data_IF_836001597285
#
_entry.id   IF_836001597285
#
_cell.length_a   1.000
_cell.length_b   1.000
_cell.length_c   1.000
_cell.angle_alpha   90.00
_cell.angle_beta   90.00
_cell.angle_gamma   90.00
#
_symmetry.space_group_name_H-M   'P 1'
#
loop_
_entity.id
_entity.type
_entity.pdbx_description
1 polymer ?
#
# COMPACT_ATOMS: atom_id res chain seq x y z
N UNK A 1 31.81 -8.57 -25.76
CA UNK A 1 31.06 -9.71 -25.47
C UNK A 1 30.40 -9.86 -24.07
N UNK A 2 30.64 -8.83 -23.43
CA UNK A 2 29.78 -8.49 -21.72
C UNK A 2 28.52 -8.42 -21.88
N UNK A 3 28.20 -7.52 -23.23
CA UNK A 3 26.55 -6.99 -22.95
C UNK A 3 25.68 -7.92 -23.20
N UNK A 4 25.79 -9.51 -23.27
CA UNK A 4 24.91 -10.57 -23.39
C UNK A 4 25.07 -10.79 -22.18
N UNK A 5 25.61 -11.26 -21.51
CA UNK A 5 25.94 -11.63 -20.09
C UNK A 5 24.95 -10.82 -19.47
N UNK A 6 25.36 -9.30 -19.23
CA UNK A 6 24.63 -8.66 -18.32
C UNK A 6 23.13 -8.63 -18.17
N UNK A 7 22.95 -8.99 -19.53
CA UNK A 7 21.14 -9.11 -20.26
C UNK A 7 20.96 -10.10 -19.54
N UNK A 8 21.24 -11.60 -19.74
CA UNK A 8 21.32 -12.38 -18.69
C UNK A 8 21.17 -12.23 -17.46
N UNK A 9 22.11 -11.69 -16.92
CA UNK A 9 22.10 -11.63 -15.46
C UNK A 9 20.76 -10.62 -15.00
N UNK A 10 20.68 -9.46 -15.41
CA UNK A 10 19.37 -8.46 -15.66
C UNK A 10 18.25 -9.08 -15.47
N UNK A 11 18.05 -9.82 -16.32
CA UNK A 11 16.57 -10.48 -17.06
C UNK A 11 16.46 -12.02 -15.23
N UNK A 12 16.98 -12.26 -15.13
CA UNK A 12 17.10 -13.53 -13.79
C UNK A 12 16.85 -12.66 -12.76
N UNK A 13 17.52 -11.44 -12.61
CA UNK A 13 17.05 -10.64 -11.33
C UNK A 13 15.80 -10.09 -11.56
N UNK A 14 15.56 -9.63 -12.63
CA UNK A 14 14.02 -9.26 -12.76
C UNK A 14 13.32 -9.97 -12.49
N UNK A 15 13.35 -11.33 -13.38
CA UNK A 15 12.34 -12.61 -13.16
C UNK A 15 12.31 -12.62 -11.87
N UNK A 16 12.93 -12.76 -10.24
CA UNK A 16 13.20 -12.97 -9.14
C UNK A 16 12.23 -12.08 -8.44
N UNK A 17 11.71 -11.19 -8.67
CA UNK A 17 11.35 -9.93 -8.17
C UNK A 17 10.06 -9.83 -8.23
N UNK A 18 9.49 -9.84 -6.75
CA UNK A 18 7.68 -9.41 -6.30
C UNK A 18 7.19 -8.34 -7.50
N UNK A 19 5.91 -8.42 -8.09
CA UNK A 19 4.94 -7.44 -8.97
C UNK A 19 4.92 -6.01 -7.69
N UNK A 20 4.89 -6.40 -6.69
CA UNK A 20 4.93 -4.88 -5.59
C UNK A 20 6.50 -3.86 -6.19
N UNK A 21 7.59 -4.57 -6.56
CA UNK A 21 8.76 -3.99 -7.03
C UNK A 21 8.90 -3.50 -8.51
N UNK A 22 8.23 -3.85 -9.63
CA UNK A 22 8.12 -4.55 -10.82
C UNK A 22 7.26 -3.06 -10.73
N UNK A 23 6.01 -2.71 -9.87
CA UNK A 23 4.78 -1.67 -10.42
C UNK A 23 5.69 -0.19 -9.70
N UNK A 24 6.77 -0.27 -8.77
CA UNK A 24 7.49 0.71 -8.43
C UNK A 24 8.02 1.12 -9.36
N UNK A 25 8.40 0.46 -10.45
CA UNK A 25 9.65 1.02 -11.48
C UNK A 25 8.87 0.80 -12.61
N UNK A 26 7.61 0.95 -13.25
CA UNK A 26 6.74 1.04 -14.26
C UNK A 26 7.24 1.51 -15.31
N UNK A 27 7.95 3.06 -15.29
CA UNK A 27 8.09 3.72 -16.12
C UNK A 27 9.30 3.70 -16.46
N UNK A 28 10.43 2.75 -15.63
CA UNK A 28 12.08 2.99 -15.80
C UNK A 28 12.35 1.08 -16.29
N UNK A 29 11.91 0.25 -15.60
CA UNK A 29 11.77 -1.51 -15.25
C UNK A 29 12.73 -2.32 -16.43
N UNK A 30 12.13 -1.39 -17.90
CA UNK A 30 12.95 -1.91 -19.04
C UNK A 30 13.84 -1.16 -19.78
N UNK A 31 14.52 0.06 -18.94
CA UNK A 31 15.34 0.57 -18.79
C UNK A 31 17.05 0.05 -18.45
N UNK A 32 16.20 -0.52 -16.93
CA UNK A 32 17.42 -0.96 -16.45
C UNK A 32 17.97 -2.41 -17.14
N UNK A 33 19.27 -2.30 -17.84
CA UNK A 33 20.00 -3.25 -18.43
C UNK A 33 21.38 -3.73 -18.19
N UNK A 34 21.76 -2.73 -17.13
CA UNK A 34 23.14 -2.93 -16.20
C UNK A 34 23.00 -4.08 -14.96
N UNK A 35 23.24 -5.14 -14.70
CA UNK A 35 22.99 -5.88 -13.32
C UNK A 35 23.31 -4.99 -12.15
N UNK A 36 24.46 -4.10 -12.22
CA UNK A 36 24.93 -3.22 -11.09
C UNK A 36 23.93 -2.39 -10.81
N UNK A 37 23.46 -1.30 -11.85
CA UNK A 37 22.28 -0.25 -11.57
C UNK A 37 21.01 -0.82 -11.64
N UNK A 38 20.72 -1.96 -11.87
CA UNK A 38 19.39 -2.65 -11.28
C UNK A 38 19.41 -3.12 -9.71
N UNK A 39 20.97 -3.52 -9.34
CA UNK A 39 20.77 -3.91 -8.03
C UNK A 39 20.96 -2.67 -7.12
N UNK A 40 21.46 -1.52 -7.45
CA UNK A 40 22.15 -0.29 -7.25
C UNK A 40 20.38 0.52 -6.54
N UNK A 41 19.56 0.12 -7.85
CA UNK A 41 18.52 0.73 -7.93
C UNK A 41 17.26 0.03 -6.17
N UNK A 42 17.21 -1.45 -6.50
CA UNK A 42 16.58 -2.55 -5.68
C UNK A 42 17.11 -1.98 -3.93
N UNK A 43 18.79 -2.06 -3.87
CA UNK A 43 19.08 -1.99 -2.21
C UNK A 43 18.58 -0.34 -1.75
N UNK A 44 18.72 0.60 -2.58
CA UNK A 44 17.77 2.11 -2.21
C UNK A 44 16.09 1.84 -2.41
N UNK A 45 15.58 1.35 -3.46
CA UNK A 45 14.23 0.75 -2.53
C UNK A 45 13.97 0.04 -1.13
N UNK A 46 14.78 -1.00 -1.18
CA UNK A 46 14.34 -1.61 0.36
C UNK A 46 14.37 -1.24 1.18
N UNK A 47 15.99 0.04 1.40
CA UNK A 47 16.14 0.89 2.68
C UNK A 47 15.38 1.99 2.54
N UNK A 48 14.27 2.56 1.44
CA UNK A 48 13.46 3.49 1.47
C UNK A 48 11.83 2.34 2.11
N UNK A 49 11.79 1.15 1.65
CA UNK A 49 10.90 0.88 2.36
C UNK A 49 10.89 0.45 3.78
N UNK A 50 11.64 0.03 4.27
CA UNK A 50 12.13 -0.19 5.36
C UNK A 50 12.08 0.96 6.31
N UNK A 51 12.68 2.39 6.03
CA UNK A 51 12.42 3.13 6.51
C UNK A 51 11.27 3.71 6.74
N UNK A 52 10.17 3.55 5.66
CA UNK A 52 8.91 3.89 5.63
C UNK A 52 8.18 2.79 6.81
N UNK A 53 8.41 1.08 6.43
CA UNK A 53 7.74 0.43 7.33
C UNK A 53 8.01 0.53 8.56
N UNK A 54 9.63 1.25 9.24
CA UNK A 54 9.62 1.06 10.41
C UNK A 54 9.01 2.50 11.43
N UNK A 55 8.98 3.38 10.19
CA UNK A 55 8.18 4.73 10.20
C UNK A 55 6.72 5.11 10.33
N UNK A 56 5.83 3.47 9.69
CA UNK A 56 4.26 3.54 9.71
C UNK A 56 3.43 3.44 11.15
N UNK A 57 4.62 2.97 12.16
CA UNK A 57 3.96 3.10 13.18
C UNK A 57 3.72 4.51 14.02
N UNK A 58 4.58 5.18 13.37
CA UNK A 58 4.59 6.40 13.87
C UNK A 58 3.38 7.33 13.37
N UNK A 59 3.26 7.32 12.25
CA UNK A 59 2.12 7.33 11.38
C UNK A 59 0.73 7.35 11.88
N UNK A 60 0.76 6.28 12.91
CA UNK A 60 -0.73 6.02 13.61
C UNK A 60 -1.25 4.82 13.12
N UNK A 61 -0.43 4.03 12.59
CA UNK A 61 -0.55 2.43 11.82
C UNK A 61 -0.36 1.74 12.62
N UNK A 62 -0.88 1.13 13.65
CA UNK A 62 -0.49 -0.09 14.85
C UNK A 62 -0.59 -0.97 14.45
N UNK A 63 -0.26 -2.00 14.97
CA UNK A 63 -0.19 -3.41 14.39
C UNK A 63 -1.52 -4.34 15.59
N UNK A 64 -2.44 -3.44 16.30
CA UNK A 64 -3.17 -3.27 17.20
C UNK A 64 -4.48 -4.04 16.36
N UNK A 65 -4.93 -5.20 16.13
CA UNK A 65 -6.25 -5.71 15.68
C UNK A 65 -7.39 -5.14 16.17
N UNK A 66 -7.42 -4.30 17.41
CA UNK A 66 -8.42 -3.71 18.09
C UNK A 66 -8.21 -2.74 18.84
N UNK A 67 -9.16 -1.25 18.54
CA UNK A 67 -8.95 -0.12 19.17
C UNK A 67 -9.58 -0.15 20.79
N UNK A 68 -8.73 0.16 21.60
CA UNK A 68 -8.84 0.33 22.97
C UNK A 68 -9.70 1.44 23.01
N UNK A 69 -11.05 1.70 22.93
CA UNK A 69 -11.69 2.90 23.11
C UNK A 69 -12.24 2.41 24.44
N UNK A 70 -12.40 3.30 25.08
CA UNK A 70 -12.73 3.11 27.11
C UNK A 70 -13.96 3.92 26.93
N UNK A 71 -15.17 3.89 27.45
CA UNK A 71 -16.07 4.68 27.75
C UNK A 71 -15.47 5.33 28.99
N UNK A 72 -15.76 6.85 29.03
CA UNK A 72 -15.37 7.76 30.16
C UNK A 72 -16.31 7.13 31.08
N UNK A 73 -16.20 7.60 32.36
CA UNK A 73 -16.65 7.43 33.47
C UNK A 73 -17.77 8.05 33.56
N UNK A 74 -19.13 7.80 33.75
CA UNK A 74 -20.06 8.64 33.62
C UNK A 74 -20.63 9.26 32.19
N UNK A 75 -19.99 8.46 31.09
CA UNK A 75 -20.32 8.74 29.66
C UNK A 75 -21.79 8.07 29.58
N UNK A 76 -22.56 8.74 28.68
CA UNK A 76 -24.10 8.32 28.16
C UNK A 76 -23.65 7.93 26.89
N UNK A 77 -24.56 7.09 25.58
CA UNK A 77 -24.51 7.02 24.68
C UNK A 77 -25.36 8.19 24.19
N UNK A 78 -24.96 8.90 22.65
CA UNK A 78 -25.72 9.76 22.16
C UNK A 78 -26.28 9.42 20.78
N UNK A 79 -28.00 8.77 20.73
CA UNK A 79 -28.36 9.09 19.46
C UNK A 79 -28.56 10.02 18.57
N UNK A 80 -27.94 10.17 17.84
CA UNK A 80 -27.93 11.37 16.75
C UNK A 80 -29.03 10.74 15.56
N UNK A 81 -29.32 12.17 15.52
CA UNK A 81 -30.48 11.87 14.46
C UNK A 81 -29.60 12.16 13.02
N UNK A 82 -30.09 11.34 11.76
CA UNK A 82 -29.70 11.35 10.79
C UNK A 82 -29.87 12.47 9.70
N UNK A 83 -29.30 12.91 9.34
CA UNK A 83 -29.64 14.41 8.52
C UNK A 83 -30.54 13.81 7.52
N UNK A 84 -31.63 14.89 6.79
CA UNK A 84 -31.93 14.56 5.52
C UNK A 84 -31.24 14.21 4.29
N UNK A 85 -31.34 13.41 3.48
CA UNK A 85 -30.51 13.21 2.36
C UNK A 85 -31.43 12.62 1.51
N UNK A 86 -31.04 13.31 0.29
CA UNK A 86 -31.56 12.94 -1.04
C UNK A 86 -31.76 11.58 -1.60
N UNK A 87 -32.70 11.39 -2.61
CA UNK A 87 -32.74 9.78 -3.49
C UNK A 87 -31.03 9.68 -4.07
N UNK A 88 -30.96 10.27 -5.07
CA UNK A 88 -28.92 10.05 -5.06
C UNK A 88 -28.27 9.99 -4.68
N UNK A 89 -28.35 10.62 -3.11
CA UNK A 89 -27.17 10.69 -2.45
C UNK A 89 -27.40 9.56 -1.75
N UNK A 90 -28.74 9.03 -1.49
CA UNK A 90 -29.09 8.15 -0.56
C UNK A 90 -28.29 6.70 -1.41
N UNK A 91 -28.62 6.88 -2.63
CA UNK A 91 -28.22 5.61 -3.42
C UNK A 91 -27.01 5.60 -3.48
N UNK A 92 -25.98 6.18 -3.82
CA UNK A 92 -24.41 6.93 -3.96
C UNK A 92 -23.93 5.71 -2.91
N UNK A 93 -24.33 6.36 -1.55
CA UNK A 93 -24.22 5.57 -0.19
C UNK A 93 -24.66 4.50 -0.13
N UNK A 94 -25.58 3.95 -0.27
CA UNK A 94 -26.32 2.14 -0.30
C UNK A 94 -24.98 1.80 -1.24
N UNK A 95 -24.93 2.15 -2.72
CA UNK A 95 -23.32 1.44 -3.15
C UNK A 95 -22.50 0.95 -2.18
N UNK A 96 -21.40 2.42 -2.23
CA UNK A 96 -20.54 1.98 -0.79
C UNK A 96 -20.45 1.23 0.14
N UNK A 97 -22.09 1.51 0.56
CA UNK A 97 -22.13 0.32 1.91
C UNK A 97 -22.21 -0.93 1.70
N UNK A 98 -22.55 -0.98 0.28
CA UNK A 98 -22.71 -3.03 -0.33
C UNK A 98 -21.09 -3.40 -0.19
N UNK A 99 -20.28 -2.13 -1.22
CA UNK A 99 -19.42 -2.76 -1.21
C UNK A 99 -17.83 -3.02 0.39
N UNK A 100 -18.39 -2.29 0.79
CA UNK A 100 -17.78 -2.02 2.52
C UNK A 100 -18.40 -3.68 2.66
N UNK A 101 -19.07 -4.02 2.73
CA UNK A 101 -19.94 -5.11 3.55
C UNK A 101 -19.14 -6.67 2.56
N UNK A 102 -19.57 -6.85 1.22
CA UNK A 102 -18.72 -7.31 0.08
C UNK A 102 -17.60 -7.85 -0.07
N UNK A 103 -16.36 -6.51 0.63
CA UNK A 103 -15.20 -6.42 0.06
C UNK A 103 -14.10 -6.23 1.37
N UNK A 104 -14.74 -6.13 2.70
CA UNK A 104 -14.18 -5.36 3.93
C UNK A 104 -14.12 -6.88 4.75
#
# INVERSE_FOLDING_TARGET
MELSSDLIITDQIKRKKTQEVKDHFIDGWSKLNSPDALVENLDDYDTLRSTFRSKQPQLGSTNLTKMDIKEVEGSKPECMKPYKTNAPERAAIKEIVRDEYENG
#
